data_IF_963607713223
#
_entry.id   IF_963607713223
#
_cell.length_a   1.000
_cell.length_b   1.000
_cell.length_c   1.000
_cell.angle_alpha   90.00
_cell.angle_beta   90.00
_cell.angle_gamma   90.00
#
_symmetry.space_group_name_H-M   'P 1'
#
loop_
_entity.id
_entity.type
_entity.pdbx_description
1 polymer ?
#
# COMPACT_ATOMS: atom_id res chain seq x y z
N UNK A 1 27.36 -19.08 13.80
CA UNK A 1 28.52 -19.75 13.52
C UNK A 1 29.56 -18.98 14.26
N UNK A 2 29.40 -17.60 13.57
CA UNK A 2 31.04 -16.73 14.02
C UNK A 2 30.95 -15.95 15.02
N UNK A 3 29.67 -16.13 15.50
CA UNK A 3 29.82 -15.34 17.56
C UNK A 3 30.62 -16.42 18.59
N UNK A 4 30.29 -17.65 18.00
CA UNK A 4 30.87 -18.83 19.12
C UNK A 4 32.79 -18.71 18.75
N UNK A 5 33.12 -18.51 17.23
CA UNK A 5 34.29 -18.40 16.91
C UNK A 5 35.22 -17.41 17.90
N UNK A 6 34.35 -16.33 18.06
CA UNK A 6 35.15 -15.22 18.67
C UNK A 6 35.04 -15.49 19.78
N UNK A 7 33.41 -15.72 20.44
CA UNK A 7 33.73 -16.35 22.25
C UNK A 7 35.18 -16.63 22.33
N UNK A 8 34.91 -17.89 21.55
CA UNK A 8 36.51 -18.96 21.80
C UNK A 8 37.79 -18.48 21.42
N UNK A 9 38.00 -17.38 20.62
CA UNK A 9 39.21 -16.50 20.65
C UNK A 9 39.20 -15.80 21.51
N UNK A 10 38.57 -14.74 22.16
CA UNK A 10 38.53 -13.91 23.08
C UNK A 10 38.51 -14.68 24.58
N UNK A 11 37.98 -15.70 24.76
CA UNK A 11 38.64 -16.97 25.71
C UNK A 11 39.58 -16.99 25.93
N UNK A 12 40.10 -17.52 24.91
CA UNK A 12 41.98 -18.02 25.34
C UNK A 12 42.67 -17.11 24.51
N UNK A 13 42.49 -16.02 24.05
CA UNK A 13 43.67 -14.52 24.76
C UNK A 13 43.13 -13.81 26.06
N UNK A 14 42.58 -14.07 26.78
CA UNK A 14 42.39 -14.28 28.40
C UNK A 14 42.89 -14.94 28.67
N UNK A 15 43.33 -16.52 28.75
CA UNK A 15 43.13 -17.48 29.58
C UNK A 15 45.09 -17.19 29.10
N UNK A 16 45.84 -16.93 27.74
CA UNK A 16 47.01 -16.45 27.86
C UNK A 16 47.31 -15.93 28.23
N UNK A 17 46.74 -14.49 28.53
CA UNK A 17 46.87 -13.23 29.08
C UNK A 17 47.35 -13.46 30.93
N UNK A 18 46.27 -14.46 31.27
CA UNK A 18 46.41 -14.84 32.58
C UNK A 18 47.30 -15.88 33.15
N UNK A 19 48.21 -16.80 31.97
CA UNK A 19 49.06 -17.49 32.79
C UNK A 19 50.07 -16.94 32.42
N UNK A 20 51.00 -15.70 32.10
CA UNK A 20 52.45 -15.48 32.02
C UNK A 20 52.95 -14.57 33.20
N UNK A 21 53.42 -15.59 33.47
CA UNK A 21 54.41 -14.58 35.07
C UNK A 21 55.49 -13.36 34.72
N UNK A 22 55.04 -12.86 33.18
CA UNK A 22 55.84 -11.65 33.24
C UNK A 22 55.31 -10.46 32.95
N UNK A 23 54.00 -10.26 33.35
CA UNK A 23 52.72 -9.25 33.49
C UNK A 23 53.18 -8.70 34.42
N UNK A 24 54.03 -8.19 35.44
CA UNK A 24 54.34 -7.39 37.05
C UNK A 24 54.64 -6.23 36.31
N UNK A 25 54.96 -5.24 35.16
CA UNK A 25 55.42 -4.48 35.04
C UNK A 25 53.98 -2.97 34.53
N UNK A 26 53.55 -2.20 35.15
CA UNK A 26 52.55 -1.51 35.36
C UNK A 26 52.61 -0.93 33.40
N UNK A 27 53.53 -0.70 32.52
CA UNK A 27 53.91 -0.81 31.43
C UNK A 27 53.49 -1.53 30.54
N UNK A 28 52.75 -2.91 30.92
CA UNK A 28 53.05 -3.88 29.74
C UNK A 28 51.34 -3.80 30.08
N UNK A 29 50.77 -3.81 31.06
CA UNK A 29 48.97 -3.70 31.34
C UNK A 29 48.91 -2.81 30.93
N UNK A 30 48.94 -1.22 30.44
CA UNK A 30 48.48 -0.51 29.67
C UNK A 30 48.55 -0.92 28.46
N UNK A 31 49.58 -1.63 27.29
CA UNK A 31 49.83 -2.21 26.27
C UNK A 31 48.78 -3.20 25.94
N UNK A 32 48.21 -4.12 26.87
CA UNK A 32 47.48 -4.94 26.70
C UNK A 32 46.56 -4.45 26.63
N UNK A 33 45.46 -3.30 27.19
CA UNK A 33 44.83 -2.61 27.39
C UNK A 33 44.22 -2.20 26.21
N UNK A 34 45.53 -1.11 25.57
CA UNK A 34 45.44 -0.65 24.36
C UNK A 34 44.99 -1.44 23.26
N UNK A 35 45.74 -2.77 23.09
CA UNK A 35 45.43 -3.92 22.06
C UNK A 35 43.46 -4.29 22.08
N UNK A 36 43.18 -5.19 23.03
CA UNK A 36 41.50 -5.02 23.15
C UNK A 36 41.35 -3.85 22.68
N UNK A 37 41.31 -2.22 22.80
CA UNK A 37 40.19 -1.23 22.78
C UNK A 37 40.53 -1.33 21.06
N UNK A 38 41.77 -1.63 20.56
CA UNK A 38 41.97 -1.46 19.08
C UNK A 38 41.44 -2.35 18.60
N UNK A 39 41.04 -3.31 18.70
CA UNK A 39 40.74 -4.87 18.22
C UNK A 39 39.04 -4.36 18.36
N UNK A 40 38.85 -3.87 19.44
CA UNK A 40 37.16 -3.78 19.34
C UNK A 40 36.78 -2.66 18.51
N UNK A 41 37.37 -1.70 18.64
CA UNK A 41 37.80 -0.52 17.78
C UNK A 41 37.47 -0.95 16.34
N UNK A 42 38.54 -1.83 16.19
CA UNK A 42 38.44 -2.75 14.24
C UNK A 42 37.17 -3.30 13.88
N UNK A 43 36.92 -3.99 15.11
CA UNK A 43 35.52 -5.31 14.68
C UNK A 43 34.26 -4.47 14.57
N UNK A 44 34.33 -3.91 15.38
CA UNK A 44 33.13 -2.23 14.74
C UNK A 44 33.41 -1.65 13.95
N UNK A 45 34.38 -0.84 13.51
CA UNK A 45 34.67 -0.42 12.23
C UNK A 45 34.36 -1.85 11.04
N UNK A 46 34.82 -3.01 11.19
CA UNK A 46 34.54 -4.01 10.05
C UNK A 46 32.92 -4.37 9.88
N UNK A 47 32.37 -4.36 11.06
CA UNK A 47 30.62 -4.69 11.24
C UNK A 47 29.67 -3.49 10.91
N UNK A 48 30.03 -2.41 10.98
CA UNK A 48 29.96 -1.04 10.30
C UNK A 48 30.35 -0.72 8.72
N UNK A 49 31.61 -1.32 7.85
CA UNK A 49 31.83 -1.34 7.11
C UNK A 49 31.14 -2.30 6.28
N UNK A 50 31.25 -3.77 6.95
CA UNK A 50 30.61 -4.81 5.87
C UNK A 50 28.85 -4.58 6.16
N UNK A 51 28.38 -4.04 6.76
CA UNK A 51 27.04 -4.21 7.21
C UNK A 51 26.36 -5.29 7.49
N UNK A 52 25.51 -5.20 8.41
CA UNK A 52 24.63 -6.30 9.12
C UNK A 52 24.20 -7.40 7.68
N UNK A 53 24.90 -8.79 8.59
CA UNK A 53 24.10 -9.73 7.77
C UNK A 53 22.67 -10.19 7.71
N UNK A 54 22.00 -9.59 6.54
CA UNK A 54 20.54 -9.49 5.96
C UNK A 54 19.67 -9.39 7.29
N UNK A 55 19.38 -8.32 7.88
CA UNK A 55 18.22 -7.82 8.16
C UNK A 55 17.39 -7.27 6.48
N UNK A 56 16.57 -7.79 6.64
CA UNK A 56 15.64 -7.50 4.72
C UNK A 56 15.53 -6.15 5.54
N UNK A 57 16.10 -4.87 4.60
CA UNK A 57 16.01 -3.56 5.04
C UNK A 57 14.30 -3.52 5.26
N UNK A 58 14.37 -2.50 6.59
CA UNK A 58 12.97 -2.10 7.01
C UNK A 58 12.14 -1.87 5.66
N UNK A 59 12.39 -1.63 4.57
CA UNK A 59 11.94 -0.99 2.98
C UNK A 59 11.35 -2.12 2.96
N UNK A 60 12.16 -3.46 2.73
CA UNK A 60 11.77 -4.45 2.13
C UNK A 60 10.27 -4.91 3.20
N UNK A 61 10.36 -5.10 3.91
CA UNK A 61 9.35 -5.90 5.11
C UNK A 61 7.89 -4.65 4.36
N UNK A 62 8.23 -3.46 4.26
CA UNK A 62 7.03 -2.90 3.78
C UNK A 62 6.34 -3.29 1.92
N UNK A 63 7.65 -3.82 1.40
CA UNK A 63 7.24 -4.31 -0.27
C UNK A 63 6.53 -5.96 -0.70
N UNK A 64 5.99 -6.37 0.29
CA UNK A 64 4.98 -7.37 0.64
C UNK A 64 3.70 -7.06 -0.31
N UNK A 65 3.41 -7.84 -1.64
CA UNK A 65 2.44 -7.78 -1.97
C UNK A 65 1.43 -7.52 -1.37
N UNK A 66 1.12 -7.96 0.00
CA UNK A 66 0.20 -8.19 0.75
C UNK A 66 0.10 -6.72 2.09
N UNK A 67 1.02 -5.74 1.59
CA UNK A 67 0.82 -5.43 2.19
C UNK A 67 -0.30 -3.54 1.53
N UNK A 68 -0.89 -3.23 2.46
CA UNK A 68 -2.11 -2.50 2.16
C UNK A 68 -1.76 -1.30 1.43
N UNK A 69 -0.71 -0.38 2.39
CA UNK A 69 0.24 0.90 1.50
C UNK A 69 0.62 0.42 0.15
N UNK A 70 1.57 -1.03 0.14
CA UNK A 70 1.57 -1.35 -0.94
C UNK A 70 0.78 -1.41 -2.05
N UNK A 71 -0.47 -2.18 -2.11
CA UNK A 71 -1.33 -2.27 -2.73
C UNK A 71 -2.25 -0.41 -3.30
N UNK A 72 -2.34 0.47 -2.05
CA UNK A 72 -2.62 1.89 -2.67
C UNK A 72 -1.35 2.23 -3.87
N UNK A 73 -0.29 2.07 -3.54
CA UNK A 73 0.60 2.58 -4.33
C UNK A 73 0.43 2.12 -5.84
N UNK A 74 0.71 0.78 -5.74
CA UNK A 74 0.23 -0.27 -6.90
C UNK A 74 -1.11 0.34 -7.63
N UNK A 75 -2.22 1.05 -6.67
CA UNK A 75 -3.33 1.22 -7.68
C UNK A 75 -3.12 2.57 -8.73
N UNK A 76 -2.35 3.49 -7.36
CA UNK A 76 -2.27 4.57 -7.72
C UNK A 76 -0.81 4.62 -9.28
N UNK A 77 -0.30 3.63 -9.29
CA UNK A 77 1.10 3.22 -10.55
C UNK A 77 -0.16 3.21 -11.66
N UNK A 78 -0.90 2.40 -11.41
CA UNK A 78 -1.81 1.59 -12.66
C UNK A 78 -2.55 2.48 -13.17
N UNK A 79 -3.56 3.74 -12.05
CA UNK A 79 -4.12 4.53 -12.79
C UNK A 79 -3.14 5.33 -13.75
N UNK A 80 -1.81 5.96 -13.11
CA UNK A 80 -1.24 7.15 -14.11
C UNK A 80 -0.40 5.76 -15.18
N UNK A 81 -0.64 5.02 -15.35
CA UNK A 81 -0.33 3.78 -16.64
C UNK A 81 -1.25 3.91 -17.56
N UNK A 82 -2.51 4.08 -16.97
CA UNK A 82 -4.02 3.89 -17.50
C UNK A 82 -3.85 5.84 -18.26
N UNK A 83 -3.62 6.57 -17.69
CA UNK A 83 -4.21 7.56 -18.01
C UNK A 83 -2.76 8.33 -19.29
N UNK A 84 -1.72 7.26 -18.99
CA UNK A 84 -0.84 7.89 -20.49
C UNK A 84 -1.14 6.79 -21.33
N UNK A 85 -1.89 5.64 -21.63
CA UNK A 85 -2.28 4.83 -22.61
C UNK A 85 -3.42 5.76 -22.94
N UNK A 86 -4.19 6.11 -22.34
CA UNK A 86 -5.39 7.00 -22.41
C UNK A 86 -5.04 8.16 -23.18
N UNK A 87 -4.21 8.97 -23.45
CA UNK A 87 -3.49 10.17 -23.98
C UNK A 87 -3.08 9.32 -25.69
N UNK A 88 -2.77 8.25 -25.84
CA UNK A 88 -2.80 7.60 -26.91
C UNK A 88 -4.01 7.00 -27.79
N UNK A 89 -4.74 6.53 -26.87
CA UNK A 89 -5.85 6.30 -27.63
C UNK A 89 -7.39 6.39 -26.60
N UNK A 90 -7.24 7.94 -27.00
CA UNK A 90 -8.72 8.60 -25.92
C UNK A 90 -10.07 7.94 -25.90
N UNK A 91 -9.77 7.10 -26.66
CA UNK A 91 -11.92 6.49 -27.34
C UNK A 91 -11.53 5.04 -26.87
N UNK A 92 -10.24 4.66 -26.26
CA UNK A 92 -10.23 3.18 -25.90
C UNK A 92 -11.42 3.33 -24.69
N UNK A 93 -12.32 2.28 -24.70
CA UNK A 93 -13.39 2.47 -24.02
C UNK A 93 -12.59 0.81 -22.52
N UNK A 94 -12.08 -0.01 -23.02
CA UNK A 94 -11.28 -0.64 -22.35
C UNK A 94 -10.54 -0.36 -20.85
N UNK A 95 -9.56 0.74 -21.72
CA UNK A 95 -8.87 1.78 -20.92
C UNK A 95 -9.87 2.75 -19.60
N UNK A 96 -10.75 3.12 -20.58
CA UNK A 96 -11.54 3.80 -19.68
C UNK A 96 -12.49 3.58 -18.78
N UNK A 97 -12.89 1.95 -19.37
CA UNK A 97 -13.47 0.83 -17.93
C UNK A 97 -12.52 0.45 -16.84
N UNK A 98 -11.90 0.16 -17.25
CA UNK A 98 -10.23 -0.11 -16.16
C UNK A 98 -10.32 1.09 -15.57
N UNK A 99 -9.89 2.16 -15.84
CA UNK A 99 -9.66 3.89 -14.67
C UNK A 99 -11.07 3.82 -14.12
N UNK A 100 -12.03 3.80 -14.53
CA UNK A 100 -13.10 3.63 -13.92
C UNK A 100 -13.08 3.23 -12.77
N UNK A 101 -12.73 1.65 -12.86
CA UNK A 101 -13.38 0.50 -11.47
C UNK A 101 -11.99 0.89 -10.63
N UNK A 102 -11.07 1.32 -10.69
CA UNK A 102 -9.79 1.71 -10.27
C UNK A 102 -9.74 3.09 -9.41
N UNK A 103 -10.54 4.05 -9.47
CA UNK A 103 -11.38 5.32 -9.13
C UNK A 103 -12.29 4.52 -8.55
N UNK A 104 -13.46 3.62 -8.42
CA UNK A 104 -14.03 2.86 -8.03
C UNK A 104 -13.93 2.66 -6.48
N UNK A 105 -12.91 1.80 -6.84
CA UNK A 105 -11.98 0.87 -6.14
C UNK A 105 -11.01 1.60 -5.16
N UNK A 106 -10.65 2.95 -5.58
CA UNK A 106 -9.97 3.72 -4.73
C UNK A 106 -10.81 4.77 -3.85
N UNK A 107 -11.85 4.74 -3.77
CA UNK A 107 -13.36 5.51 -2.81
C UNK A 107 -13.11 6.50 -3.82
N UNK A 108 -12.66 6.88 -4.79
CA UNK A 108 -12.77 8.14 -5.49
C UNK A 108 -13.73 8.36 -7.12
N UNK A 109 -15.49 7.50 -6.18
CA UNK A 109 -16.34 6.97 -7.51
C UNK A 109 -16.16 8.36 -8.66
N UNK A 110 -16.67 9.79 -7.61
CA UNK A 110 -17.07 11.16 -8.55
C UNK A 110 -15.91 10.73 -9.84
N UNK A 111 -14.54 10.64 -9.76
CA UNK A 111 -13.51 10.51 -10.91
C UNK A 111 -14.19 9.57 -11.37
N UNK A 112 -14.61 8.44 -11.30
CA UNK A 112 -14.77 7.56 -12.25
C UNK A 112 -16.10 8.04 -13.48
N UNK A 113 -16.93 8.30 -12.48
CA UNK A 113 -18.08 9.07 -13.33
C UNK A 113 -18.04 9.55 -14.53
N UNK A 114 -17.18 10.63 -15.21
CA UNK A 114 -16.66 10.97 -16.34
C UNK A 114 -16.05 9.78 -17.33
N UNK A 115 -15.08 9.40 -16.98
CA UNK A 115 -14.73 8.07 -17.59
C UNK A 115 -15.62 7.08 -18.48
N UNK A 116 -16.55 6.77 -17.14
CA UNK A 116 -17.27 5.73 -17.59
C UNK A 116 -18.23 6.30 -18.37
N UNK A 117 -18.91 7.37 -18.04
CA UNK A 117 -20.04 8.12 -19.03
C UNK A 117 -19.57 7.81 -20.77
N UNK A 118 -18.27 8.59 -20.85
CA UNK A 118 -17.59 8.67 -22.09
C UNK A 118 -17.63 6.91 -22.34
N UNK A 119 -16.90 6.26 -21.94
CA UNK A 119 -16.98 4.97 -22.45
C UNK A 119 -18.36 4.21 -22.64
N UNK A 120 -19.33 4.69 -21.76
CA UNK A 120 -20.99 4.29 -22.04
C UNK A 120 -21.65 5.00 -23.19
N UNK A 121 -20.73 6.48 -23.80
CA UNK A 121 -21.54 6.99 -25.23
C UNK A 121 -20.68 6.09 -26.46
N UNK A 122 -19.29 5.98 -25.90
CA UNK A 122 -18.84 4.80 -27.10
C UNK A 122 -19.23 3.34 -27.33
N UNK A 123 -20.16 3.16 -26.23
CA UNK A 123 -20.09 1.64 -25.95
C UNK A 123 -21.44 1.22 -25.38
N UNK A 124 -22.23 2.14 -25.88
CA UNK A 124 -23.77 1.93 -24.80
C UNK A 124 -24.33 0.65 -24.65
N UNK A 125 -24.09 -0.38 -25.24
CA UNK A 125 -24.14 -2.18 -25.61
C UNK A 125 -23.24 -2.60 -24.28
N UNK A 126 -22.47 -2.26 -23.98
CA UNK A 126 -21.41 -2.91 -22.67
C UNK A 126 -21.81 -2.99 -21.43
N UNK A 127 -22.66 -4.27 -20.92
CA UNK A 127 -23.07 -4.64 -19.94
C UNK A 127 -21.87 -4.08 -18.63
N UNK A 128 -20.33 -4.21 -19.25
CA UNK A 128 -19.64 -4.42 -17.92
C UNK A 128 -19.41 -2.42 -17.84
N UNK A 129 -19.49 -1.73 -18.63
CA UNK A 129 -19.30 -0.88 -18.47
C UNK A 129 -20.99 0.09 -17.84
N UNK A 130 -22.26 -0.45 -18.07
CA UNK A 130 -23.40 0.13 -17.67
C UNK A 130 -23.15 -0.97 -16.10
N UNK A 131 -22.66 -1.91 -15.77
CA UNK A 131 -22.26 -2.08 -14.31
C UNK A 131 -21.31 -1.49 -13.28
N UNK A 132 -20.00 -0.91 -14.20
CA UNK A 132 -19.44 -0.07 -13.37
C UNK A 132 -19.98 1.27 -13.68
N UNK A 133 -20.74 2.16 -14.40
CA UNK A 133 -21.58 3.11 -13.82
C UNK A 133 -22.33 3.23 -12.96
N UNK A 134 -23.75 2.40 -12.92
CA UNK A 134 -24.14 1.93 -11.74
C UNK A 134 -23.45 1.86 -10.24
N UNK A 135 -22.42 0.86 -10.23
CA UNK A 135 -21.45 1.20 -8.99
C UNK A 135 -21.45 2.19 -8.70
N UNK A 136 -20.30 3.30 -9.76
CA UNK A 136 -19.96 4.57 -9.27
C UNK A 136 -20.92 5.41 -8.93
N UNK A 137 -22.12 5.73 -9.35
CA UNK A 137 -23.14 6.14 -9.19
C UNK A 137 -23.53 6.10 -7.44
N UNK A 138 -23.76 4.77 -7.53
CA UNK A 138 -24.03 3.89 -5.85
C UNK A 138 -23.36 3.93 -4.81
N UNK A 139 -22.07 3.95 -5.33
CA UNK A 139 -20.49 4.68 -4.16
C UNK A 139 -20.28 5.95 -3.98
N UNK A 140 -20.61 7.00 -5.20
CA UNK A 140 -20.91 7.92 -5.08
C UNK A 140 -22.01 8.64 -4.07
N UNK A 141 -23.29 8.12 -4.05
CA UNK A 141 -24.55 7.83 -3.82
C UNK A 141 -24.34 7.88 -1.87
N UNK A 142 -23.69 6.31 -1.66
CA UNK A 142 -23.27 6.43 -0.48
C UNK A 142 -22.26 7.27 0.40
N UNK A 143 -21.24 7.64 -0.60
CA UNK A 143 -20.30 8.72 0.17
C UNK A 143 -20.96 10.20 0.11
N UNK A 144 -22.05 10.49 -0.59
CA UNK A 144 -22.43 11.69 -0.39
C UNK A 144 -23.55 11.15 0.96
N UNK A 145 -24.13 10.38 1.08
CA UNK A 145 -25.41 9.94 2.54
C UNK A 145 -24.43 10.00 3.68
N UNK A 146 -23.16 9.08 3.84
CA UNK A 146 -22.22 9.10 4.58
C UNK A 146 -21.72 10.77 5.19
N UNK A 147 -21.70 11.67 4.38
CA UNK A 147 -21.42 13.20 4.59
C UNK A 147 -22.96 13.37 6.07
N UNK A 148 -23.70 13.15 6.53
CA UNK A 148 -24.67 13.51 6.97
C UNK A 148 -24.67 14.91 7.48
N UNK A 149 -24.82 15.69 6.13
CA UNK A 149 -25.56 16.60 5.98
C UNK A 149 -26.99 16.96 5.54
N UNK A 150 -27.44 18.17 6.06
CA UNK A 150 -28.99 18.55 5.56
C UNK A 150 -28.85 18.73 3.86
N UNK A 151 -29.86 18.24 3.22
CA UNK A 151 -30.12 18.08 1.82
C UNK A 151 -29.25 16.80 1.13
N UNK A 152 -28.02 16.09 2.06
CA UNK A 152 -27.18 14.93 1.17
C UNK A 152 -27.86 14.24 1.22
N UNK A 153 -29.27 13.81 1.68
CA UNK A 153 -29.92 12.57 1.29
C UNK A 153 -30.61 12.90 0.39
N UNK A 154 -30.72 13.99 -0.31
CA UNK A 154 -31.55 13.81 -1.30
C UNK A 154 -30.71 14.15 -2.73
N UNK A 155 -29.42 14.83 -2.48
CA UNK A 155 -28.41 14.34 -3.30
C UNK A 155 -27.50 12.86 -3.49
N UNK A 156 -27.78 12.07 -2.43
CA UNK A 156 -27.05 10.75 -2.39
C UNK A 156 -28.24 10.06 -3.28
N UNK A 157 -29.54 10.26 -3.26
CA UNK A 157 -30.58 9.56 -3.58
C UNK A 157 -31.06 10.00 -5.22
N UNK A 158 -30.41 11.35 -5.70
CA UNK A 158 -30.24 11.22 -7.22
C UNK A 158 -29.60 10.66 -7.95
N UNK A 159 -28.51 10.45 -7.26
CA UNK A 159 -27.39 10.01 -7.66
C UNK A 159 -28.03 8.25 -7.89
N UNK A 160 -27.96 7.64 -6.61
CA UNK A 160 -29.01 6.26 -6.66
C UNK A 160 -29.52 5.95 -7.71
N UNK A 161 -30.88 6.65 -7.96
CA UNK A 161 -31.69 6.87 -9.13
C UNK A 161 -30.76 7.09 -10.30
N UNK A 162 -30.06 7.59 -10.71
CA UNK A 162 -29.44 7.57 -11.88
C UNK A 162 -28.52 6.24 -11.83
N UNK A 163 -27.96 5.77 -10.90
CA UNK A 163 -27.03 4.07 -10.81
C UNK A 163 -28.48 2.80 -11.00
N UNK A 164 -29.74 3.26 -11.25
CA UNK A 164 -30.70 2.65 -11.22
C UNK A 164 -30.91 2.24 -12.51
N UNK A 165 -30.64 3.52 -13.54
CA UNK A 165 -30.82 3.62 -15.30
C UNK A 165 -29.63 2.14 -15.78
N UNK A 166 -28.67 2.68 -14.80
CA UNK A 166 -27.02 1.74 -15.99
C UNK A 166 -27.52 0.31 -15.29
N UNK A 167 -27.98 0.14 -14.08
CA UNK A 167 -27.74 -1.28 -13.50
C UNK A 167 -28.63 -2.19 -14.34
N UNK A 168 -27.84 -3.42 -14.60
CA UNK A 168 -28.58 -4.39 -15.20
C UNK A 168 -29.47 -5.04 -14.68
N UNK A 169 -30.64 -5.20 -15.04
CA UNK A 169 -32.02 -6.36 -14.72
C UNK A 169 -31.61 -7.77 -14.29
N UNK A 170 -31.69 -8.25 -12.46
CA UNK A 170 -31.22 -9.25 -12.45
C UNK A 170 -30.03 -9.13 -11.65
N UNK A 171 -29.28 -7.95 -11.95
CA UNK A 171 -28.07 -7.92 -11.26
C UNK A 171 -28.11 -7.77 -9.18
N UNK A 172 -28.15 -8.35 -8.62
CA UNK A 172 -27.69 -8.18 -7.13
C UNK A 172 -27.50 -6.32 -6.71
N UNK A 173 -26.81 -5.53 -7.63
CA UNK A 173 -26.66 -4.05 -7.52
C UNK A 173 -27.80 -3.24 -7.54
N UNK A 174 -28.80 -4.11 -8.08
CA UNK A 174 -30.26 -3.13 -8.52
C UNK A 174 -30.88 -3.44 -7.01
N UNK A 175 -31.12 -4.52 -6.68
CA UNK A 175 -31.35 -4.86 -5.03
C UNK A 175 -30.83 -3.74 -4.23
N UNK A 176 -29.44 -3.85 -3.86
CA UNK A 176 -28.58 -2.91 -3.04
C UNK A 176 -29.10 -1.45 -3.37
N UNK A 177 -28.96 -1.31 -4.57
CA UNK A 177 -29.32 0.41 -5.05
C UNK A 177 -31.01 0.57 -4.43
N UNK A 178 -31.49 -0.04 -4.66
CA UNK A 178 -33.31 0.06 -4.01
C UNK A 178 -33.32 0.17 -2.91
N UNK A 179 -32.60 -1.12 -1.88
CA UNK A 179 -32.34 -0.84 -0.62
C UNK A 179 -32.09 0.50 -0.10
N UNK A 180 -30.63 1.25 -0.42
CA UNK A 180 -30.23 2.24 -0.08
C UNK A 180 -31.40 3.52 -0.43
N UNK A 181 -31.92 3.69 -1.45
CA UNK A 181 -33.30 4.75 -1.86
C UNK A 181 -33.76 5.14 -0.54
N UNK A 182 -34.37 3.34 -0.23
CA UNK A 182 -35.51 3.14 0.57
C UNK A 182 -35.32 4.11 2.34
N UNK A 183 -33.99 3.52 2.43
CA UNK A 183 -33.19 3.75 3.74
C UNK A 183 -32.97 5.34 4.01
N UNK A 184 -32.62 5.66 2.78
CA UNK A 184 -32.66 7.80 3.00
C UNK A 184 -34.11 8.30 3.09
N UNK A 185 -34.68 7.63 2.64
CA UNK A 185 -36.37 8.52 2.95
C UNK A 185 -36.79 7.80 4.32
N UNK A 186 -36.67 6.42 5.18
CA UNK A 186 -36.78 6.49 6.31
C UNK A 186 -36.14 7.47 7.48
N UNK A 187 -35.07 7.92 7.61
CA UNK A 187 -34.07 8.66 8.15
C UNK A 187 -34.74 10.30 8.07
N UNK A 188 -35.75 10.97 7.80
CA UNK A 188 -36.35 11.86 8.32
C UNK A 188 -37.21 11.86 9.27
#
# INVERSE_FOLDING_TARGET
>A
MILFVITAIVTAIIMVALSDPLMKSATTWQSGIKLLITGAICVLALYLFLGSPDTPSRAAAFETPDNPRAQIRLKQQEELVLLQALSGEPDNTGLLLRLGTIQIESGRPQDAIPHLTRANALRPDNADIQLALAAAYFSNGLKIAEEKKAGAMDAARKEMEAALKFAPKGHPIRTDIQRAISATASGH
#
